data_IF_171013740441
#
_entry.id   IF_171013740441
#
_cell.length_a   1.000
_cell.length_b   1.000
_cell.length_c   1.000
_cell.angle_alpha   90.00
_cell.angle_beta   90.00
_cell.angle_gamma   90.00
#
_symmetry.space_group_name_H-M   'P 1'
#
loop_
_entity.id
_entity.type
_entity.pdbx_description
1 polymer ?
#
# COMPACT_ATOMS: atom_id res chain seq x y z
N UNK A 1 29.38 -12.18 -11.95
CA UNK A 1 30.59 -11.88 -11.26
C UNK A 1 30.00 -12.47 -9.75
N UNK A 2 31.35 -13.09 -9.06
CA UNK A 2 30.93 -14.14 -8.44
C UNK A 2 31.49 -12.98 -6.77
N UNK A 3 30.27 -13.28 -6.21
CA UNK A 3 30.09 -12.36 -4.90
C UNK A 3 29.39 -11.13 -4.67
N UNK A 4 28.81 -11.11 -5.55
CA UNK A 4 27.65 -10.20 -5.86
C UNK A 4 26.04 -10.55 -5.28
N UNK A 5 25.36 -10.16 -4.13
CA UNK A 5 24.40 -10.37 -4.31
C UNK A 5 22.90 -10.01 -4.86
N UNK A 6 22.02 -10.11 -5.33
CA UNK A 6 20.66 -9.31 -5.02
C UNK A 6 20.34 -8.75 -4.49
N UNK A 7 20.38 -7.35 -4.45
CA UNK A 7 19.62 -5.97 -3.54
C UNK A 7 18.07 -6.07 -3.23
N UNK A 8 17.46 -6.92 -2.24
CA UNK A 8 15.97 -6.92 -2.36
C UNK A 8 15.81 -5.74 -1.83
N UNK A 9 14.84 -4.82 -2.35
CA UNK A 9 14.27 -3.03 -2.24
C UNK A 9 12.78 -3.78 -2.08
N UNK A 10 12.11 -3.12 -1.23
CA UNK A 10 10.79 -2.94 -1.79
C UNK A 10 10.56 -2.64 -2.79
N UNK A 11 9.60 -2.84 -3.36
CA UNK A 11 8.49 -2.55 -4.82
C UNK A 11 7.69 -0.96 -4.40
N UNK A 12 7.44 -0.44 -4.98
CA UNK A 12 6.93 0.86 -4.75
C UNK A 12 5.57 0.50 -3.81
N UNK A 13 5.08 -0.42 -4.81
CA UNK A 13 3.61 -1.11 -4.35
C UNK A 13 3.68 -1.49 -2.44
N UNK A 14 4.63 -2.39 -2.44
CA UNK A 14 5.22 -2.79 -0.54
C UNK A 14 5.26 -1.84 -0.06
N UNK A 15 6.44 -0.58 -0.35
CA UNK A 15 5.69 0.51 0.52
C UNK A 15 5.12 1.33 0.82
N UNK A 16 3.96 1.19 -0.21
CA UNK A 16 2.49 1.88 -0.31
C UNK A 16 1.79 0.83 0.83
N UNK A 17 2.03 -0.27 0.57
CA UNK A 17 1.07 -1.62 1.59
C UNK A 17 1.59 -1.11 3.41
N UNK A 18 2.76 -1.53 3.09
CA UNK A 18 3.24 -1.05 4.79
C UNK A 18 2.91 0.44 5.18
N UNK A 19 3.10 1.52 4.59
CA UNK A 19 2.18 2.52 5.14
C UNK A 19 0.68 2.74 5.24
N UNK A 20 0.32 1.97 4.48
CA UNK A 20 -1.23 1.93 4.68
C UNK A 20 -2.04 1.00 5.70
N UNK A 21 -0.82 -0.04 6.15
CA UNK A 21 -0.98 -1.02 7.04
C UNK A 21 -1.09 -0.72 8.63
N UNK A 22 0.28 0.69 8.39
CA UNK A 22 0.11 1.42 9.94
C UNK A 22 -0.66 2.07 10.07
N UNK A 23 -1.30 3.16 8.92
CA UNK A 23 -2.29 3.76 9.29
C UNK A 23 -3.78 2.69 9.54
N UNK A 24 -3.75 1.74 9.18
CA UNK A 24 -4.96 0.80 9.37
C UNK A 24 -4.76 0.56 10.62
N UNK A 25 -3.77 0.05 11.30
CA UNK A 25 -3.54 -0.69 12.85
C UNK A 25 -3.31 0.77 13.32
N UNK A 26 -2.80 1.64 13.59
CA UNK A 26 -2.71 2.63 14.08
C UNK A 26 -4.49 3.54 14.61
N UNK A 27 -5.01 3.07 13.57
CA UNK A 27 -6.54 3.75 13.40
C UNK A 27 -6.22 5.04 12.90
N UNK A 28 -5.53 5.41 12.35
CA UNK A 28 -5.65 6.46 11.59
C UNK A 28 -6.43 6.97 10.35
N UNK A 29 -6.64 5.31 9.78
CA UNK A 29 -7.50 5.01 8.99
C UNK A 29 -8.55 4.60 9.56
N UNK A 30 -10.16 5.14 9.65
CA UNK A 30 -10.93 4.36 10.24
C UNK A 30 -11.82 3.78 9.12
N UNK A 31 -12.27 2.45 10.23
CA UNK A 31 -13.43 1.56 9.05
C UNK A 31 -14.30 2.40 8.62
N UNK A 32 -14.58 2.32 7.70
CA UNK A 32 -16.00 2.50 6.93
C UNK A 32 -15.61 4.06 6.09
N UNK A 33 -14.10 4.62 6.28
CA UNK A 33 -14.18 5.92 5.73
C UNK A 33 -13.87 5.59 4.19
N UNK A 34 -14.38 6.74 3.56
CA UNK A 34 -14.43 6.54 2.16
C UNK A 34 -13.17 7.19 1.94
N UNK A 35 -11.80 6.30 1.00
CA UNK A 35 -10.55 6.42 0.71
C UNK A 35 -10.61 6.33 -0.84
N UNK A 36 -9.85 7.11 -1.78
CA UNK A 36 -9.97 6.94 -2.76
C UNK A 36 -8.22 6.44 -3.17
N UNK A 37 -8.20 5.70 -4.21
CA UNK A 37 -6.69 5.65 -4.80
C UNK A 37 -6.28 6.92 -5.01
N UNK A 38 -6.73 7.89 -5.58
CA UNK A 38 -6.00 9.59 -5.88
C UNK A 38 -5.67 10.37 -4.26
N UNK A 39 -6.25 10.36 -3.98
CA UNK A 39 -6.30 10.94 -2.37
C UNK A 39 -4.96 9.94 -1.80
N UNK A 40 -4.92 8.61 -1.69
CA UNK A 40 -3.45 8.09 -1.13
C UNK A 40 -2.27 8.02 -2.18
N UNK A 41 -2.53 8.11 -3.32
CA UNK A 41 -1.30 8.36 -4.29
C UNK A 41 -0.94 10.13 -4.10
N UNK A 42 -1.56 10.69 -3.75
CA UNK A 42 -1.52 12.51 -3.15
C UNK A 42 -0.54 12.42 -2.18
N UNK A 43 -1.41 11.94 -0.87
CA UNK A 43 -0.50 11.89 0.09
C UNK A 43 0.99 11.29 0.27
N UNK A 44 1.19 10.26 -0.34
CA UNK A 44 2.37 9.45 -0.51
C UNK A 44 3.03 9.67 -1.30
N UNK A 45 2.89 11.07 -2.48
CA UNK A 45 3.44 11.51 -3.81
C UNK A 45 3.93 10.22 -4.35
N UNK A 46 3.26 9.63 -4.99
CA UNK A 46 3.73 8.03 -5.63
C UNK A 46 2.00 8.23 -6.68
N UNK A 47 2.47 7.26 -7.80
CA UNK A 47 1.55 7.19 -8.80
C UNK A 47 0.54 6.44 -8.21
N UNK A 48 -0.74 6.52 -9.28
CA UNK A 48 -1.76 5.64 -8.39
C UNK A 48 -1.63 3.98 -9.12
N UNK A 49 -1.02 3.57 -10.17
CA UNK A 49 -0.71 2.15 -9.77
C UNK A 49 0.12 1.63 -8.61
N UNK A 50 1.12 2.12 -8.25
CA UNK A 50 1.25 1.10 -7.00
C UNK A 50 0.15 1.26 -5.64
N UNK A 51 -0.41 2.31 -5.93
CA UNK A 51 -1.51 2.46 -4.56
C UNK A 51 -2.39 1.21 -5.05
N UNK A 52 -2.77 1.22 -5.99
CA UNK A 52 -3.88 0.19 -6.55
C UNK A 52 -3.39 -1.05 -6.17
N UNK A 53 -2.19 -1.67 -6.08
CA UNK A 53 -1.43 -2.91 -6.05
C UNK A 53 -1.45 -3.32 -4.97
N UNK A 54 -1.23 -2.58 -3.98
CA UNK A 54 -0.96 -2.39 -2.61
C UNK A 54 -2.54 -2.51 -1.95
N UNK A 55 -3.63 -2.04 -2.42
CA UNK A 55 -4.87 -2.15 -2.19
C UNK A 55 -4.91 -3.82 -2.40
N UNK A 56 -5.06 -4.60 -3.25
CA UNK A 56 -5.19 -5.61 -3.93
C UNK A 56 -4.44 -6.21 -2.52
N UNK A 57 -3.12 -5.93 -2.41
CA UNK A 57 -2.32 -7.07 -1.09
C UNK A 57 -2.76 -6.87 0.06
N UNK A 58 -3.46 -5.61 0.72
CA UNK A 58 -4.12 -5.59 1.99
C UNK A 58 -5.66 -5.96 1.84
N UNK A 59 -6.25 -6.16 0.72
CA UNK A 59 -7.70 -7.03 0.61
C UNK A 59 -7.39 -8.69 0.58
N UNK A 60 -6.17 -9.28 0.06
CA UNK A 60 -6.10 -10.04 -0.03
C UNK A 60 -5.62 -10.73 1.55
N UNK A 61 -4.91 -9.80 2.23
CA UNK A 61 -4.85 -10.03 4.07
C UNK A 61 -5.54 -9.74 4.49
N UNK A 62 -7.36 -9.53 3.80
CA UNK A 62 -8.21 -9.56 5.04
C UNK A 62 -8.52 -8.19 5.30
N UNK A 63 -6.99 -6.77 5.52
CA UNK A 63 -7.40 -5.55 6.32
C UNK A 63 -7.96 -4.83 5.64
N UNK A 64 -8.82 -4.80 4.47
CA UNK A 64 -9.59 -3.70 3.64
C UNK A 64 -10.23 -5.08 3.16
N UNK A 65 -11.69 -4.17 2.42
CA UNK A 65 -12.70 -4.86 1.41
C UNK A 65 -12.05 -3.95 0.27
N UNK A 66 -12.36 -3.79 -1.04
CA UNK A 66 -12.48 -3.08 -1.85
C UNK A 66 -13.74 -3.56 -2.54
N UNK A 67 -14.40 -2.15 -2.61
CA UNK A 67 -15.57 -2.25 -3.27
C UNK A 67 -15.70 -1.67 -4.38
N UNK A 68 -16.74 -2.11 -5.60
CA UNK A 68 -16.60 -1.46 -6.49
C UNK A 68 -17.76 -0.33 -7.32
#
# INVERSE_FOLDING_TARGET
MNGLHPIKMPSAKEKVAAELRKAILSRQLQEGEAVTLESVANQLEVSVMPVREAFQILARDGLIKLQR
#
